data_IF_495289734535
#
_entry.id   IF_495289734535
#
_cell.length_a   1.000
_cell.length_b   1.000
_cell.length_c   1.000
_cell.angle_alpha   90.00
_cell.angle_beta   90.00
_cell.angle_gamma   90.00
#
_symmetry.space_group_name_H-M   'P 1'
#
loop_
_entity.id
_entity.type
_entity.pdbx_description
1 polymer ?
#
# COMPACT_ATOMS: atom_id res chain seq x y z
N UNK A 1 -1.25 26.84 16.57
CA UNK A 1 -0.90 25.17 17.15
C UNK A 1 -0.15 24.41 15.96
N UNK A 2 0.73 24.29 16.35
CA UNK A 2 1.27 23.41 15.47
C UNK A 2 0.84 22.10 14.58
N UNK A 3 -0.06 21.90 14.04
CA UNK A 3 -0.32 20.69 13.46
C UNK A 3 0.78 19.09 13.34
N UNK A 4 0.63 18.58 14.04
CA UNK A 4 1.44 17.61 14.03
C UNK A 4 1.63 16.74 12.78
N UNK A 5 2.03 17.24 11.90
CA UNK A 5 1.83 16.32 10.66
C UNK A 5 2.59 15.23 10.58
N UNK A 6 2.06 13.93 10.87
CA UNK A 6 2.13 12.90 11.09
C UNK A 6 2.43 12.22 9.52
N UNK A 7 3.62 12.61 8.92
CA UNK A 7 3.97 11.74 7.50
C UNK A 7 4.12 10.50 7.51
N UNK A 8 3.69 9.74 6.71
CA UNK A 8 3.80 8.32 6.66
C UNK A 8 3.94 7.01 5.38
N UNK A 9 4.30 8.12 4.58
CA UNK A 9 4.91 7.62 2.80
C UNK A 9 5.24 9.13 2.31
N UNK A 10 6.23 8.16 1.49
CA UNK A 10 6.92 8.91 0.27
C UNK A 10 6.71 8.21 -0.69
N UNK A 11 6.45 8.83 -2.11
CA UNK A 11 6.56 8.03 -2.88
C UNK A 11 6.57 9.15 -4.40
N UNK A 12 7.66 8.37 -5.02
CA UNK A 12 7.73 9.26 -6.18
C UNK A 12 6.79 8.59 -7.40
N UNK A 13 5.80 9.14 -8.25
CA UNK A 13 5.43 9.13 -9.39
C UNK A 13 6.25 9.28 -10.53
N UNK A 14 5.34 8.11 -11.72
CA UNK A 14 6.00 8.08 -13.07
C UNK A 14 6.38 9.83 -13.98
N UNK A 15 6.02 10.99 -12.88
CA UNK A 15 6.52 12.21 -13.59
C UNK A 15 7.24 12.56 -12.88
N UNK A 16 7.94 11.94 -11.81
CA UNK A 16 8.87 12.05 -11.06
C UNK A 16 8.39 13.65 -9.83
N UNK A 17 6.97 13.57 -9.79
CA UNK A 17 6.41 14.50 -8.78
C UNK A 17 6.55 13.68 -7.46
N UNK A 18 6.78 14.38 -6.18
CA UNK A 18 6.82 13.74 -4.73
C UNK A 18 5.31 13.61 -4.28
N UNK A 19 4.93 12.70 -3.75
CA UNK A 19 4.01 12.59 -2.99
C UNK A 19 4.08 12.27 -1.96
N UNK A 20 3.14 12.80 -0.99
CA UNK A 20 3.98 12.95 0.65
C UNK A 20 2.34 12.60 1.19
N UNK A 21 2.26 11.30 1.65
CA UNK A 21 0.68 10.87 2.21
C UNK A 21 0.63 11.02 4.05
N UNK A 22 0.12 11.71 4.80
CA UNK A 22 0.14 12.03 6.03
C UNK A 22 -1.40 11.99 6.72
N UNK A 23 -1.51 12.41 7.69
CA UNK A 23 -2.79 12.32 8.77
C UNK A 23 -3.90 13.80 8.09
N UNK A 24 -3.40 14.32 7.29
CA UNK A 24 -4.26 14.80 6.60
C UNK A 24 -4.28 14.98 5.30
N UNK A 25 -4.07 13.95 4.37
CA UNK A 25 -4.50 13.74 2.82
C UNK A 25 -3.44 13.42 2.65
N UNK A 26 -3.15 14.01 1.36
CA UNK A 26 -1.96 13.86 0.13
C UNK A 26 -1.17 14.97 -0.16
N UNK A 27 -0.25 15.31 -0.29
CA UNK A 27 0.34 16.60 -0.77
C UNK A 27 1.27 16.26 -2.01
N UNK A 28 1.52 16.86 -2.98
CA UNK A 28 2.23 16.34 -4.25
C UNK A 28 3.25 17.54 -4.40
N UNK A 29 4.75 17.23 -4.43
CA UNK A 29 5.41 18.18 -4.62
C UNK A 29 6.49 17.95 -6.03
N UNK A 30 6.68 19.11 -6.51
CA UNK A 30 7.48 19.44 -7.42
C UNK A 30 9.05 19.66 -7.00
N UNK A 31 9.62 18.44 -7.30
CA UNK A 31 11.04 18.26 -6.75
C UNK A 31 12.14 19.15 -7.65
N UNK A 32 11.92 19.53 -8.52
CA UNK A 32 12.51 21.04 -9.07
C UNK A 32 13.11 22.19 -8.03
N UNK A 33 11.40 22.43 -8.35
CA UNK A 33 11.18 23.91 -7.77
C UNK A 33 10.34 23.58 -6.20
N UNK A 34 10.74 22.68 -5.18
CA UNK A 34 10.29 22.82 -4.07
C UNK A 34 8.57 23.09 -3.79
N UNK A 35 7.54 23.53 -4.96
CA UNK A 35 6.62 23.97 -4.81
C UNK A 35 5.46 22.98 -4.72
N UNK A 36 4.72 23.27 -3.75
CA UNK A 36 3.20 21.98 -3.90
C UNK A 36 2.56 22.37 -5.11
N UNK A 37 2.04 21.53 -5.42
CA UNK A 37 1.45 21.76 -6.86
C UNK A 37 -0.34 21.05 -5.88
N UNK A 38 -0.27 20.63 -5.66
CA UNK A 38 -1.68 20.08 -5.14
C UNK A 38 -1.63 19.40 -4.01
N UNK A 39 -2.38 19.96 -2.95
CA UNK A 39 -2.86 19.10 -1.70
C UNK A 39 -4.32 18.43 -1.82
N UNK A 40 -4.61 17.10 -1.63
CA UNK A 40 -5.51 16.39 -1.77
C UNK A 40 -5.80 16.05 -0.33
N UNK A 41 -7.83 15.85 0.02
CA UNK A 41 -8.09 15.78 1.51
C UNK A 41 -9.69 15.18 1.08
N UNK A 42 -10.64 14.66 1.74
CA UNK A 42 -11.83 14.14 1.66
C UNK A 42 -12.92 14.81 1.23
N UNK A 43 -12.35 16.48 1.22
CA UNK A 43 -13.31 17.86 1.05
C UNK A 43 -12.90 18.07 -0.19
N UNK A 44 -11.75 18.05 -0.75
CA UNK A 44 -11.56 18.47 -1.92
C UNK A 44 -11.37 17.48 -3.21
N UNK A 45 -11.47 16.40 -2.95
CA UNK A 45 -11.39 14.86 -3.93
C UNK A 45 -12.48 13.69 -3.42
N UNK A 46 -11.89 12.51 -3.88
CA UNK A 46 -12.71 11.76 -3.82
C UNK A 46 -12.30 10.85 -2.74
N UNK A 47 -10.76 10.84 -1.91
CA UNK A 47 -10.49 10.32 -1.20
C UNK A 47 -11.57 9.91 0.03
N UNK A 48 -11.17 8.31 0.31
CA UNK A 48 -11.95 8.03 1.18
C UNK A 48 -11.53 8.13 2.60
N UNK A 49 -10.39 8.51 2.79
CA UNK A 49 -9.88 9.18 4.37
C UNK A 49 -9.01 10.03 4.31
N UNK A 50 -8.97 11.02 5.22
CA UNK A 50 -6.97 11.83 5.54
C UNK A 50 -6.44 11.09 5.47
N UNK A 51 -6.45 9.83 6.64
CA UNK A 51 -5.37 8.97 6.91
C UNK A 51 -4.42 8.72 6.23
N UNK A 52 -3.73 8.45 5.50
CA UNK A 52 -2.80 7.82 4.10
C UNK A 52 -1.62 7.52 4.76
N UNK A 53 -1.70 6.00 4.50
CA UNK A 53 -0.36 5.00 4.94
C UNK A 53 0.19 4.73 3.93
N UNK A 54 0.00 4.09 2.88
CA UNK A 54 0.52 4.20 2.03
C UNK A 54 0.22 4.68 0.09
N UNK A 55 1.16 4.62 -0.40
CA UNK A 55 0.68 5.33 -2.12
C UNK A 55 1.92 4.70 -2.93
N UNK A 56 0.99 3.99 -4.09
CA UNK A 56 1.83 3.20 -5.34
C UNK A 56 1.17 3.67 -6.50
N UNK A 57 1.88 3.42 -7.30
CA UNK A 57 1.51 3.95 -8.76
C UNK A 57 1.59 2.72 -9.41
N UNK A 58 0.55 1.76 -10.14
CA UNK A 58 0.71 1.08 -11.14
C UNK A 58 1.03 1.54 -12.53
N UNK A 59 1.32 -0.07 -13.22
CA UNK A 59 1.59 0.27 -14.71
C UNK A 59 0.84 1.27 -15.43
N UNK A 60 -0.47 1.01 -15.08
CA UNK A 60 -1.20 2.10 -15.86
C UNK A 60 -1.33 2.77 -15.40
N UNK A 61 -0.84 3.67 -14.31
CA UNK A 61 -0.69 5.07 -13.59
C UNK A 61 -1.58 5.55 -13.13
N UNK A 62 -2.49 4.53 -12.47
CA UNK A 62 -3.42 4.25 -11.19
C UNK A 62 -2.75 5.02 -9.75
N UNK A 63 -3.08 5.50 -8.76
CA UNK A 63 -2.77 4.89 -7.38
C UNK A 63 -3.41 4.24 -6.50
N UNK A 64 -2.79 3.25 -5.95
CA UNK A 64 -3.17 2.68 -4.85
C UNK A 64 -2.95 3.64 -3.65
N UNK A 65 -3.91 3.42 -3.24
CA UNK A 65 -3.83 4.36 -1.61
C UNK A 65 -4.40 3.52 -0.45
N UNK A 66 -3.40 3.11 0.56
CA UNK A 66 -3.89 2.51 2.06
C UNK A 66 -4.18 3.79 2.49
N UNK A 67 -5.10 3.34 3.64
CA UNK A 67 -5.44 4.49 4.58
C UNK A 67 -5.15 3.51 5.96
N UNK A 68 -5.47 3.82 7.43
CA UNK A 68 -5.74 3.80 8.77
C UNK A 68 -7.20 3.94 9.15
N UNK A 69 -7.91 2.40 8.61
CA UNK A 69 -9.12 2.95 8.97
C UNK A 69 -10.06 2.23 7.64
N UNK A 70 -9.59 2.76 6.67
CA UNK A 70 -10.66 3.03 5.50
C UNK A 70 -10.32 2.58 3.97
N UNK A 71 -9.75 1.25 4.54
CA UNK A 71 -9.12 0.35 3.24
C UNK A 71 -8.26 0.79 2.37
N UNK A 72 -8.22 0.06 1.21
CA UNK A 72 -7.40 0.01 0.03
C UNK A 72 -8.34 1.16 -0.76
N UNK A 73 -8.14 1.89 -1.22
CA UNK A 73 -8.58 3.19 -2.72
C UNK A 73 -7.68 3.18 -3.68
N UNK A 74 -8.11 2.89 -4.83
CA UNK A 74 -7.92 2.88 -6.48
C UNK A 74 -8.52 4.09 -7.37
N UNK A 75 -7.38 4.86 -7.18
CA UNK A 75 -7.78 5.91 -7.99
C UNK A 75 -7.08 6.33 -9.55
N UNK A 76 -7.22 7.14 -10.21
CA UNK A 76 -6.71 8.05 -11.21
C UNK A 76 -5.92 9.09 -11.02
N UNK A 77 -4.79 9.84 -11.74
CA UNK A 77 -3.82 10.35 -11.66
C UNK A 77 -4.50 11.52 -11.01
N UNK A 78 -5.61 12.11 -10.93
CA UNK A 78 -6.31 13.53 -10.78
C UNK A 78 -7.18 12.91 -9.10
N UNK A 79 -7.36 11.72 -8.59
CA UNK A 79 -7.45 10.90 -7.57
C UNK A 79 -9.50 11.00 -7.77
N UNK A 80 -9.72 11.29 -9.05
CA UNK A 80 -11.00 10.26 -8.89
C UNK A 80 -11.40 8.85 -8.48
N UNK A 81 -12.03 8.19 -7.93
CA UNK A 81 -12.37 6.72 -7.39
C UNK A 81 -12.30 5.96 -8.21
N UNK A 82 -11.58 5.45 -8.43
CA UNK A 82 -12.13 3.73 -9.30
C UNK A 82 -12.59 2.67 -8.62
N UNK A 83 -12.42 2.19 -7.53
CA UNK A 83 -12.32 1.02 -6.98
C UNK A 83 -12.28 1.59 -5.31
N UNK A 84 -13.16 1.08 -4.39
CA UNK A 84 -12.76 0.84 -2.82
C UNK A 84 -12.75 -0.97 -1.97
N UNK A 85 -11.91 -1.15 -1.32
CA UNK A 85 -11.54 -2.38 -1.30
C UNK A 85 -11.38 -2.37 0.55
N UNK A 86 -13.06 -2.69 1.36
CA UNK A 86 -13.13 -2.42 2.70
C UNK A 86 -13.62 -3.52 3.49
N UNK A 87 -13.46 -3.77 4.96
CA UNK A 87 -13.41 -5.03 5.22
C UNK A 87 -15.55 -5.51 5.30
N UNK A 88 -16.18 -4.33 4.95
CA UNK A 88 -17.74 -4.49 4.13
C UNK A 88 -18.09 -5.20 2.97
N UNK A 89 -16.55 -5.11 2.11
CA UNK A 89 -16.16 -5.94 0.68
C UNK A 89 -16.14 -7.14 0.65
N UNK A 90 -15.72 -7.78 2.04
CA UNK A 90 -14.61 -8.73 2.07
C UNK A 90 -13.58 -8.87 2.27
N UNK A 91 -12.73 -7.71 1.97
CA UNK A 91 -11.21 -7.15 2.27
C UNK A 91 -10.93 -7.77 3.56
N UNK A 92 -9.64 -8.16 3.84
CA UNK A 92 -8.96 -8.83 5.10
C UNK A 92 -9.03 -7.64 6.02
N UNK A 93 -8.75 -6.37 6.07
CA UNK A 93 -8.40 -5.48 6.56
C UNK A 93 -8.85 -4.09 6.38
N UNK A 94 -9.28 -3.07 7.04
CA UNK A 94 -9.47 -1.80 6.27
C UNK A 94 -8.19 -0.41 7.04
N UNK A 95 -7.10 -1.55 7.62
CA UNK A 95 -5.92 -0.97 7.79
C UNK A 95 -5.00 -1.36 6.88
N UNK A 96 -4.14 -0.35 5.94
CA UNK A 96 -3.22 -1.38 4.97
C UNK A 96 -2.17 -0.08 5.44
N UNK A 97 -0.98 -0.75 5.78
CA UNK A 97 0.13 -0.50 6.00
C UNK A 97 1.52 -0.19 4.92
N UNK A 98 1.53 -1.26 4.04
CA UNK A 98 2.18 -0.78 2.97
C UNK A 98 1.83 -1.01 1.76
N UNK A 99 2.17 -0.75 0.45
CA UNK A 99 1.73 -1.16 -0.86
C UNK A 99 3.38 -1.30 -1.43
N UNK A 100 3.01 -2.22 -2.67
CA UNK A 100 4.27 -2.34 -3.41
C UNK A 100 3.34 -3.10 -4.82
N UNK A 101 4.70 -2.51 -5.82
CA UNK A 101 4.09 -3.65 -7.11
C UNK A 101 5.30 -4.05 -7.35
N UNK A 102 5.59 -5.63 -7.71
CA UNK A 102 6.40 -6.20 -7.74
C UNK A 102 6.99 -6.25 -9.86
N UNK A 103 8.16 -6.18 -9.70
CA UNK A 103 8.69 -6.66 -11.49
C UNK A 103 7.71 -7.36 -12.43
N UNK A 104 6.84 -8.63 -11.76
CA UNK A 104 6.04 -9.00 -12.39
C UNK A 104 4.45 -8.33 -12.34
N UNK A 105 4.57 -7.61 -12.22
CA UNK A 105 2.86 -6.13 -11.78
C UNK A 105 2.22 -6.97 -11.14
N UNK A 106 2.36 -7.48 -10.01
CA UNK A 106 1.71 -7.90 -9.34
C UNK A 106 1.73 -6.55 -8.29
N UNK A 107 0.52 -6.08 -7.35
CA UNK A 107 0.42 -5.26 -6.76
C UNK A 107 0.51 -6.21 -4.99
N UNK A 108 1.26 -5.69 -4.00
CA UNK A 108 1.51 -6.53 -2.18
C UNK A 108 1.07 -5.29 -1.85
N UNK A 109 -0.11 -6.01 -0.59
CA UNK A 109 -0.42 -5.06 0.00
C UNK A 109 -0.15 -5.81 1.32
N UNK A 110 0.40 -4.98 2.46
CA UNK A 110 0.24 -5.18 3.36
C UNK A 110 -0.65 -4.62 4.50
N UNK A 111 -1.34 -5.68 5.14
CA UNK A 111 -2.68 -5.40 5.75
C UNK A 111 -2.40 -5.25 7.63
N UNK A 112 -3.32 -5.02 8.25
CA UNK A 112 -3.46 -5.41 9.69
C UNK A 112 -3.29 -6.84 9.97
N UNK A 113 -4.30 -7.41 9.30
CA UNK A 113 -4.88 -8.61 9.11
C UNK A 113 -4.36 -9.84 8.11
N UNK A 114 -3.56 -9.41 7.48
CA UNK A 114 -2.64 -10.36 6.26
C UNK A 114 -1.83 -9.68 5.00
N UNK A 115 -1.47 -10.23 4.18
CA UNK A 115 -0.89 -10.22 3.28
C UNK A 115 -1.48 -10.36 2.02
N UNK A 116 -2.05 -9.54 1.09
CA UNK A 116 -2.97 -9.63 -0.02
C UNK A 116 -1.66 -9.70 -1.16
N UNK A 117 -1.94 -10.28 -2.57
CA UNK A 117 -1.15 -9.85 -3.60
C UNK A 117 -2.54 -10.44 -4.67
N UNK A 118 -2.48 -8.97 -5.69
CA UNK A 118 -3.36 -8.65 -7.07
C UNK A 118 -2.48 -8.89 -7.62
N UNK A 119 -3.27 -10.23 -8.23
CA UNK A 119 -2.14 -11.11 -9.21
C UNK A 119 -1.90 -10.27 -10.63
N UNK A 120 -3.20 -9.59 -10.95
CA UNK A 120 -3.45 -8.55 -12.17
C UNK A 120 -4.05 -7.63 -11.71
N UNK A 121 -3.19 -6.51 -12.59
CA UNK A 121 -4.39 -4.77 -12.66
C UNK A 121 -5.07 -5.05 -13.46
N UNK A 122 -5.52 -5.87 -14.21
CA UNK A 122 -6.38 -5.85 -14.99
C UNK A 122 -7.92 -5.97 -14.46
N UNK A 123 -7.77 -7.13 -13.97
CA UNK A 123 -9.30 -7.77 -13.05
C UNK A 123 -9.43 -7.52 -12.05
N UNK A 124 -8.24 -7.08 -11.24
CA UNK A 124 -8.63 -6.29 -9.65
C UNK A 124 -8.36 -7.66 -9.03
N UNK A 125 -8.42 -9.03 -8.93
CA UNK A 125 -8.56 -9.66 -8.46
C UNK A 125 -7.17 -10.50 -7.48
N UNK A 126 -7.22 -10.58 -6.09
CA UNK A 126 -6.83 -10.62 -5.62
C UNK A 126 -7.10 -11.95 -4.50
N UNK A 127 -5.58 -12.48 -3.87
CA UNK A 127 -5.56 -13.51 -3.11
C UNK A 127 -4.92 -12.97 -1.77
N UNK A 128 -5.67 -13.24 -0.51
CA UNK A 128 -5.38 -13.08 0.87
C UNK A 128 -4.62 -14.23 1.64
N UNK A 129 -3.62 -14.15 2.42
CA UNK A 129 -2.29 -14.98 2.90
C UNK A 129 -2.38 -14.48 4.13
N UNK A 130 -2.53 -15.26 4.96
CA UNK A 130 -3.41 -15.41 6.56
C UNK A 130 -2.58 -16.62 7.34
N UNK A 131 -2.74 -16.93 8.87
CA UNK A 131 -1.80 -17.81 9.18
C UNK A 131 -2.29 -19.34 8.89
N UNK A 132 -3.15 -19.62 8.44
CA UNK A 132 -3.90 -21.21 7.89
C UNK A 132 -3.02 -20.96 6.20
N UNK A 133 -2.53 -19.98 5.90
CA UNK A 133 -1.76 -20.14 4.62
C UNK A 133 0.23 -20.15 4.63
N UNK A 134 0.46 -20.44 5.99
CA UNK A 134 1.69 -20.35 6.43
C UNK A 134 2.14 -19.15 7.16
N UNK A 135 1.30 -17.86 7.45
CA UNK A 135 2.22 -16.78 8.00
C UNK A 135 2.20 -16.78 9.62
N UNK A 136 3.06 -16.47 9.99
CA UNK A 136 3.28 -16.39 11.85
C UNK A 136 2.58 -15.72 12.17
N UNK A 137 2.14 -14.33 11.63
CA UNK A 137 1.58 -13.35 11.91
C UNK A 137 1.05 -12.46 11.10
N UNK A 138 0.25 -12.08 11.10
CA UNK A 138 -0.88 -11.49 10.58
C UNK A 138 -0.86 -9.52 9.85
N UNK A 139 -0.15 -8.96 11.08
CA UNK A 139 -0.09 -8.00 11.09
C UNK A 139 1.22 -7.27 10.57
N UNK A 140 1.08 -6.85 8.79
CA UNK A 140 2.13 -6.93 7.78
C UNK A 140 2.77 -5.86 8.16
N UNK A 141 3.96 -5.30 8.10
CA UNK A 141 4.29 -3.83 8.44
C UNK A 141 4.52 -3.07 7.23
N UNK A 142 5.55 -3.78 6.87
CA UNK A 142 6.76 -3.32 5.76
C UNK A 142 6.81 -4.72 4.56
N UNK A 143 7.32 -4.04 3.36
CA UNK A 143 7.13 -5.01 1.92
C UNK A 143 8.51 -4.74 1.37
N UNK A 144 9.46 -5.55 0.76
CA UNK A 144 10.01 -5.38 -0.54
C UNK A 144 10.22 -6.69 -0.88
N UNK A 145 10.71 -6.14 -2.64
CA UNK A 145 11.34 -7.02 -3.30
C UNK A 145 12.41 -7.36 -3.36
N UNK A 146 13.29 -8.55 -3.22
CA UNK A 146 14.74 -8.96 -3.48
C UNK A 146 14.95 -9.12 -4.98
N UNK A 147 16.20 -9.26 -5.65
CA UNK A 147 16.54 -9.14 -6.71
C UNK A 147 15.80 -10.34 -7.66
N UNK A 148 15.51 -11.75 -6.85
CA UNK A 148 15.41 -12.83 -7.53
C UNK A 148 13.60 -13.17 -7.53
N UNK A 149 12.71 -12.10 -6.85
CA UNK A 149 11.80 -11.57 -7.15
C UNK A 149 10.71 -11.87 -6.13
N UNK A 150 11.50 -12.36 -5.06
CA UNK A 150 10.96 -13.24 -3.53
C UNK A 150 10.48 -11.99 -3.15
N UNK A 151 9.24 -12.15 -1.94
CA UNK A 151 8.78 -10.95 -1.24
C UNK A 151 8.89 -10.90 0.50
N UNK A 152 9.40 -9.89 0.10
CA UNK A 152 9.88 -10.00 2.19
C UNK A 152 9.27 -9.22 2.74
N UNK A 153 8.58 -9.62 4.11
CA UNK A 153 7.78 -8.49 4.49
C UNK A 153 8.01 -8.83 6.57
N UNK A 154 7.79 -7.59 6.93
CA UNK A 154 7.75 -7.81 8.72
C UNK A 154 6.26 -7.57 9.27
N UNK A 155 7.01 -8.46 10.05
CA UNK A 155 5.64 -8.38 11.42
C UNK A 155 6.06 -8.01 12.54
N UNK A 156 4.91 -8.40 13.20
CA UNK A 156 5.34 -8.15 14.90
C UNK A 156 6.13 -9.22 15.66
N UNK A 157 6.43 -10.54 14.84
CA UNK A 157 7.18 -11.61 15.13
C UNK A 157 8.65 -11.78 14.53
N UNK A 158 8.86 -10.97 13.48
CA UNK A 158 10.17 -10.90 12.60
C UNK A 158 9.51 -10.39 11.25
N UNK A 159 10.46 -11.77 10.73
CA UNK A 159 10.47 -11.38 9.38
C UNK A 159 10.21 -12.48 8.82
N UNK A 160 9.67 -12.37 7.74
CA UNK A 160 8.88 -13.59 6.24
C UNK A 160 9.24 -13.43 5.57
N UNK A 161 9.37 -14.28 4.42
CA UNK A 161 9.58 -14.76 3.06
C UNK A 161 8.61 -15.23 2.02
N UNK A 162 7.92 -14.72 1.05
CA UNK A 162 7.52 -15.37 -0.14
C UNK A 162 8.21 -15.39 -1.00
N UNK A 163 8.44 -17.18 -0.96
CA UNK A 163 9.06 -17.37 -2.00
C UNK A 163 8.89 -17.59 -3.54
N UNK A 164 8.47 -16.96 -4.43
CA UNK A 164 7.31 -16.81 -5.89
C UNK A 164 7.77 -18.05 -6.45
N UNK A 165 9.31 -18.60 -6.75
CA UNK A 165 9.11 -19.75 -7.22
C UNK A 165 9.05 -21.35 -6.73
N UNK A 166 8.89 -21.15 -5.26
CA UNK A 166 8.23 -22.63 -4.69
C UNK A 166 6.54 -22.37 -4.73
N UNK A 167 6.46 -20.59 -4.43
CA UNK A 167 4.40 -20.28 -3.68
C UNK A 167 4.73 -20.59 -2.27
N UNK A 168 5.58 -20.45 -1.34
CA UNK A 168 5.97 -21.14 -0.38
C UNK A 168 6.38 -20.12 0.65
N UNK A 169 5.88 -19.80 2.10
CA UNK A 169 6.63 -19.04 3.26
C UNK A 169 7.29 -19.57 3.96
N UNK A 170 8.73 -18.72 3.93
CA UNK A 170 9.55 -18.91 5.43
C UNK A 170 9.55 -17.85 6.26
N UNK A 171 9.79 -18.25 7.75
CA UNK A 171 9.36 -17.33 8.75
C UNK A 171 10.76 -17.27 9.69
N UNK A 172 11.21 -16.35 10.02
CA UNK A 172 12.35 -15.82 10.67
C UNK A 172 11.96 -14.93 11.92
N UNK A 173 11.79 -15.83 12.93
CA UNK A 173 11.47 -15.38 14.75
C UNK A 173 12.69 -14.96 15.20
N UNK A 174 13.09 -14.19 16.20
CA UNK A 174 13.72 -14.11 16.82
C UNK A 174 12.91 -14.87 18.01
N UNK A 175 13.45 -16.10 18.70
CA UNK A 175 13.47 -17.08 20.21
C UNK A 175 13.81 -16.47 21.05
#
# INVERSE_FOLDING_TARGET
GQSNLDVRTIYEDTQHNIWVGYSGGIVILNPLTMEIIRHYNTENSELQSDFIRSIAQDEKGRFWIGTFGDGLGIYTPDLQKIKMFTQRDGFCSNTVNQIIQDKQKRMWIGTGEGLVCFLSTDELNYKTYQRKDGLINTNICAIAEDKKGNIWFSNNKGISCYVTSKDCFYNYSHS
#
